data_IF_333910170432
#
_entry.id   IF_333910170432
#
_cell.length_a   1.000
_cell.length_b   1.000
_cell.length_c   1.000
_cell.angle_alpha   90.00
_cell.angle_beta   90.00
_cell.angle_gamma   90.00
#
_symmetry.space_group_name_H-M   'P 1'
#
loop_
_entity.id
_entity.type
_entity.pdbx_description
1 polymer ?
#
# COMPACT_ATOMS: atom_id res chain seq x y z
N UNK A 1 6.06 -0.20 -11.41
CA UNK A 1 4.86 0.26 -10.65
C UNK A 1 5.37 2.42 -10.97
N UNK A 2 4.15 2.88 -11.15
CA UNK A 2 4.55 4.05 -11.36
C UNK A 2 4.81 4.90 -10.13
N UNK A 3 5.69 5.74 -9.99
CA UNK A 3 5.96 6.90 -8.80
C UNK A 3 5.17 7.30 -7.94
N UNK A 4 3.78 7.71 -8.20
CA UNK A 4 2.50 7.83 -7.66
C UNK A 4 1.79 7.30 -7.24
N UNK A 5 1.68 6.14 -7.86
CA UNK A 5 1.44 4.52 -6.88
C UNK A 5 1.89 4.19 -5.73
N UNK A 6 3.25 4.25 -6.05
CA UNK A 6 4.18 3.65 -4.67
C UNK A 6 4.10 4.98 -3.83
N UNK A 7 4.23 6.36 -3.85
CA UNK A 7 3.83 6.84 -2.86
C UNK A 7 2.33 7.06 -2.38
N UNK A 8 1.33 6.60 -3.06
CA UNK A 8 -0.47 6.73 -2.66
C UNK A 8 -0.21 4.86 -1.35
N UNK A 9 0.17 4.33 -2.21
CA UNK A 9 0.44 2.85 -1.02
C UNK A 9 1.25 3.32 -0.22
N UNK A 10 2.51 3.28 0.04
CA UNK A 10 2.66 3.91 1.19
C UNK A 10 2.09 4.74 2.68
N UNK A 11 1.62 5.95 1.64
CA UNK A 11 0.86 6.83 2.53
C UNK A 11 -0.51 5.91 3.15
N UNK A 12 -0.99 5.14 2.43
CA UNK A 12 -1.82 4.76 2.59
C UNK A 12 -1.77 3.63 3.76
N UNK A 13 -0.33 2.80 3.91
CA UNK A 13 0.12 1.97 4.86
C UNK A 13 0.47 3.04 6.22
N UNK A 14 1.08 4.33 5.96
CA UNK A 14 1.10 5.05 6.97
C UNK A 14 -0.11 5.12 7.77
N UNK A 15 -1.26 5.58 7.03
CA UNK A 15 -2.87 5.99 7.64
C UNK A 15 -3.33 5.14 8.58
N UNK A 16 -2.95 3.46 7.80
CA UNK A 16 -3.80 2.24 8.30
C UNK A 16 -2.94 2.41 9.69
N UNK A 17 -1.65 2.44 10.06
CA UNK A 17 -1.46 2.07 10.86
C UNK A 17 -1.28 3.34 12.04
N UNK A 18 -1.98 4.79 11.98
CA UNK A 18 -2.47 5.41 12.76
C UNK A 18 -4.15 5.26 12.48
N UNK A 19 -4.82 4.34 12.39
CA UNK A 19 -5.94 3.83 12.34
C UNK A 19 -6.89 4.92 11.67
N UNK A 20 -6.55 5.56 10.80
CA UNK A 20 -6.97 6.24 9.60
C UNK A 20 -7.34 5.65 8.12
N UNK A 21 -8.37 5.02 8.65
CA UNK A 21 -8.70 3.70 7.13
C UNK A 21 -9.72 4.41 6.37
N UNK A 22 -10.36 5.51 6.80
CA UNK A 22 -10.88 6.09 5.61
C UNK A 22 -10.06 6.73 4.90
N UNK A 23 -9.56 7.28 5.18
CA UNK A 23 -8.24 8.21 4.43
C UNK A 23 -7.09 7.22 3.64
N UNK A 24 -6.35 6.40 4.57
CA UNK A 24 -5.56 5.51 3.34
C UNK A 24 -6.90 4.88 2.50
N UNK A 25 -8.17 4.60 2.33
CA UNK A 25 -8.80 3.97 1.05
C UNK A 25 -9.04 4.98 0.26
N UNK A 26 -9.22 6.38 0.55
CA UNK A 26 -8.96 7.79 -0.45
C UNK A 26 -7.96 8.03 -1.29
N UNK A 27 -6.92 7.24 -0.37
CA UNK A 27 -5.62 7.81 -1.03
C UNK A 27 -5.00 6.35 -1.98
N UNK A 28 -5.64 5.00 -1.44
CA UNK A 28 -4.97 3.79 -2.11
C UNK A 28 -6.20 3.25 -3.68
N UNK A 29 -7.57 3.10 -3.33
CA UNK A 29 -8.32 2.56 -4.34
C UNK A 29 -8.36 3.73 -5.64
N UNK A 30 -8.02 4.95 -5.95
CA UNK A 30 -7.97 5.36 -7.20
C UNK A 30 -7.02 5.23 -8.01
N UNK A 31 -5.37 4.89 -7.11
CA UNK A 31 -4.49 4.12 -7.97
C UNK A 31 -4.68 2.67 -8.19
N UNK A 32 -5.28 2.25 -7.50
CA UNK A 32 -5.54 0.47 -7.87
C UNK A 32 -6.46 0.24 -8.56
N UNK A 33 -7.83 1.38 -8.94
CA UNK A 33 -8.53 1.15 -9.76
C UNK A 33 -8.07 1.56 -11.10
N UNK A 34 -7.04 2.34 -11.10
CA UNK A 34 -6.90 3.35 -12.37
C UNK A 34 -5.07 2.27 -12.95
N UNK A 35 -5.03 1.24 -12.53
CA UNK A 35 -3.79 0.29 -12.43
C UNK A 35 -4.26 -0.61 -13.84
N UNK A 36 -3.30 -1.20 -14.70
CA UNK A 36 -3.12 -1.66 -16.20
C UNK A 36 -2.75 -2.92 -15.48
N UNK A 37 -3.44 -4.22 -16.69
CA UNK A 37 -2.92 -5.59 -15.74
C UNK A 37 -0.90 -5.53 -14.93
N UNK A 38 -0.15 -4.82 -16.04
CA UNK A 38 1.07 -4.93 -15.29
C UNK A 38 1.60 -4.31 -14.15
N UNK A 39 0.53 -3.13 -13.83
CA UNK A 39 0.89 -2.59 -13.04
C UNK A 39 0.18 -3.21 -11.71
N UNK A 40 -0.94 -3.76 -12.21
CA UNK A 40 -1.52 -4.48 -10.82
C UNK A 40 -1.01 -5.64 -10.29
N UNK A 41 -0.07 -6.18 -11.00
CA UNK A 41 0.91 -7.17 -11.18
C UNK A 41 2.04 -6.73 -9.85
N UNK A 42 2.39 -5.67 -10.52
CA UNK A 42 3.02 -4.73 -9.60
C UNK A 42 2.93 -4.17 -8.14
N UNK A 43 1.77 -3.94 -8.06
CA UNK A 43 0.76 -3.43 -6.56
C UNK A 43 0.67 -4.94 -6.06
N UNK A 44 0.17 -5.84 -6.64
CA UNK A 44 0.25 -7.07 -6.03
C UNK A 44 1.12 -7.26 -4.86
N UNK A 45 2.17 -7.57 -5.89
CA UNK A 45 3.89 -7.94 -5.60
C UNK A 45 4.58 -6.94 -4.13
N UNK A 46 4.09 -5.75 -4.30
CA UNK A 46 4.60 -4.65 -3.58
C UNK A 46 3.39 -4.92 -2.10
N UNK A 47 2.32 -5.21 -2.44
CA UNK A 47 1.90 -5.42 -0.76
C UNK A 47 1.83 -6.45 -0.15
N UNK A 48 2.27 -7.46 -0.46
CA UNK A 48 2.87 -8.89 -0.10
C UNK A 48 3.87 -8.81 0.71
N UNK A 49 5.09 -7.84 0.17
CA UNK A 49 6.12 -7.65 0.33
C UNK A 49 6.19 -6.34 1.61
N UNK A 50 5.24 -6.07 2.24
CA UNK A 50 4.98 -4.86 2.53
C UNK A 50 4.18 -4.91 4.12
N UNK A 51 3.30 -6.03 3.83
CA UNK A 51 2.18 -5.93 4.89
C UNK A 51 2.20 -5.62 6.44
N UNK A 52 4.20 -5.97 6.54
CA UNK A 52 4.20 -5.28 7.85
C UNK A 52 4.57 -3.38 8.20
N UNK A 53 4.80 -2.62 6.81
CA UNK A 53 4.07 -1.27 6.87
C UNK A 53 2.89 -1.20 7.44
N UNK A 54 1.39 -1.91 7.22
CA UNK A 54 0.66 -1.87 7.53
C UNK A 54 -0.05 -2.07 9.09
N UNK A 55 0.41 -3.05 9.47
CA UNK A 55 0.46 -3.80 11.29
C UNK A 55 1.09 -2.98 11.75
N UNK A 56 2.95 -2.41 11.11
CA UNK A 56 3.64 -1.76 12.47
C UNK A 56 4.15 -2.88 13.22
N UNK A 57 3.94 -4.51 13.18
CA UNK A 57 4.53 -5.61 12.89
C UNK A 57 6.30 -5.25 12.53
N UNK A 58 7.19 -5.06 13.38
CA UNK A 58 8.16 -5.34 12.82
C UNK A 58 8.89 -6.62 12.85
N UNK A 59 9.41 -7.59 11.87
CA UNK A 59 9.84 -8.64 11.99
C UNK A 59 10.73 -8.48 13.08
N UNK A 60 9.90 -9.75 13.78
CA UNK A 60 10.76 -9.83 14.53
C UNK A 60 11.89 -10.96 13.91
N UNK A 61 13.09 -10.79 14.03
CA UNK A 61 14.21 -11.71 13.32
C UNK A 61 14.47 -12.58 14.06
N UNK A 62 13.60 -14.25 13.57
CA UNK A 62 14.09 -15.84 14.27
C UNK A 62 15.81 -15.77 14.34
#
# INVERSE_FOLDING_TARGET
MRPSTLRALKRAAELTRQNRLTEAVLIAEPVILAADSYEGDEILRWLADHVTDFTGETKEND
#
